data_IF_788296907871
#
_entry.id   IF_788296907871
#
_cell.length_a   1.000
_cell.length_b   1.000
_cell.length_c   1.000
_cell.angle_alpha   90.00
_cell.angle_beta   90.00
_cell.angle_gamma   90.00
#
_symmetry.space_group_name_H-M   'P 1'
#
loop_
_entity.id
_entity.type
_entity.pdbx_description
1 polymer ?
#
# COMPACT_ATOMS: atom_id res chain seq x y z
N UNK A 1 28.04 -24.57 -9.61
CA UNK A 1 29.02 -23.64 -9.08
C UNK A 1 27.89 -22.23 -9.04
N UNK A 2 27.22 -21.90 -10.52
CA UNK A 2 26.29 -20.73 -11.14
C UNK A 2 25.01 -21.11 -10.09
N UNK A 3 24.63 -22.25 -9.99
CA UNK A 3 23.16 -22.70 -9.10
C UNK A 3 23.49 -22.22 -7.98
N UNK A 4 24.61 -22.87 -7.22
CA UNK A 4 24.71 -22.76 -5.74
C UNK A 4 24.52 -21.24 -5.16
N UNK A 5 25.54 -20.45 -6.02
CA UNK A 5 25.35 -18.64 -5.96
C UNK A 5 24.29 -18.06 -6.36
N UNK A 6 23.32 -18.47 -7.38
CA UNK A 6 22.34 -17.99 -7.24
C UNK A 6 20.87 -18.12 -6.07
N UNK A 7 21.05 -19.57 -5.66
CA UNK A 7 20.06 -20.04 -4.42
C UNK A 7 20.39 -18.93 -3.54
N UNK A 8 21.78 -18.91 -2.77
CA UNK A 8 22.77 -18.01 -1.91
C UNK A 8 22.03 -16.80 -1.82
N UNK A 9 21.99 -16.14 -3.23
CA UNK A 9 21.65 -14.93 -3.48
C UNK A 9 20.12 -14.65 -3.03
N UNK A 10 19.15 -15.83 -3.75
CA UNK A 10 17.62 -15.28 -3.58
C UNK A 10 17.49 -15.92 -1.85
N UNK A 11 18.32 -16.47 -1.45
CA UNK A 11 17.97 -16.42 0.08
C UNK A 11 18.15 -15.73 1.28
N UNK A 12 19.34 -14.82 0.82
CA UNK A 12 19.83 -13.26 0.89
C UNK A 12 19.12 -12.57 0.60
N UNK A 13 18.06 -12.11 -0.34
CA UNK A 13 17.67 -11.21 -0.68
C UNK A 13 16.41 -10.47 0.27
N UNK A 14 16.42 -9.07 0.18
CA UNK A 14 15.52 -8.33 1.39
C UNK A 14 14.52 -7.86 0.55
N UNK A 15 13.17 -8.30 0.81
CA UNK A 15 12.14 -7.31 -0.04
C UNK A 15 11.94 -5.69 0.33
N UNK A 16 12.22 -5.28 -0.76
CA UNK A 16 11.81 -3.80 -0.58
C UNK A 16 10.34 -3.65 -0.76
N UNK A 17 9.49 -2.78 0.10
CA UNK A 17 8.57 -2.32 0.14
C UNK A 17 8.10 -0.96 -0.27
N UNK A 18 7.17 -0.21 -0.35
CA UNK A 18 7.20 1.27 -0.75
C UNK A 18 6.07 1.55 0.20
N UNK A 19 6.30 2.59 1.18
CA UNK A 19 4.82 3.17 1.39
C UNK A 19 4.48 4.16 0.78
N UNK A 20 2.96 4.52 1.08
CA UNK A 20 2.28 4.60 -0.09
C UNK A 20 1.79 6.28 0.37
N UNK A 21 1.41 7.40 -0.76
CA UNK A 21 0.89 8.66 -0.25
C UNK A 21 -0.14 8.79 0.88
N UNK A 22 -0.30 9.51 1.94
CA UNK A 22 -1.29 9.09 3.20
C UNK A 22 -2.60 9.34 2.89
N UNK A 23 -2.89 9.64 1.72
CA UNK A 23 -4.43 10.37 1.18
C UNK A 23 -4.60 9.99 -0.08
N UNK A 24 -3.63 7.95 -0.37
CA UNK A 24 -3.92 7.38 -1.11
C UNK A 24 -5.90 6.95 -1.22
N UNK A 25 -6.88 7.14 0.40
CA UNK A 25 -7.82 6.89 0.45
C UNK A 25 -8.47 7.97 0.99
N UNK A 26 -9.33 8.68 0.69
CA UNK A 26 -10.07 10.14 1.42
C UNK A 26 -11.30 9.72 1.63
N UNK A 27 -12.16 10.48 2.37
CA UNK A 27 -13.44 10.51 2.42
C UNK A 27 -13.89 10.45 1.06
N UNK A 28 -13.71 10.81 -0.25
CA UNK A 28 -14.39 10.53 -1.38
C UNK A 28 -13.56 9.16 -2.37
N UNK A 29 -12.93 7.96 -1.73
CA UNK A 29 -12.35 6.79 -2.42
C UNK A 29 -11.07 7.15 -2.70
N UNK A 30 -10.58 6.47 -3.76
CA UNK A 30 -9.14 6.80 -4.07
C UNK A 30 -8.41 7.78 -4.90
N UNK A 31 -7.76 8.62 -3.98
CA UNK A 31 -7.03 9.45 -4.82
C UNK A 31 -6.31 9.47 -5.98
N UNK A 32 -6.56 10.22 -7.09
CA UNK A 32 -5.75 10.19 -8.47
C UNK A 32 -5.99 8.58 -8.81
N UNK A 33 -6.96 7.76 -9.27
CA UNK A 33 -6.83 6.27 -8.97
C UNK A 33 -5.88 6.36 -10.51
N UNK A 34 -5.96 7.48 -11.50
CA UNK A 34 -5.46 6.82 -12.68
C UNK A 34 -4.10 6.82 -12.80
N UNK A 35 -3.61 8.13 -11.79
CA UNK A 35 -2.19 8.21 -11.46
C UNK A 35 -1.23 6.89 -10.67
N UNK A 36 -2.34 6.76 -9.39
CA UNK A 36 -1.94 5.53 -8.81
C UNK A 36 -1.41 4.18 -9.79
N UNK A 37 -2.25 4.06 -10.71
CA UNK A 37 -2.58 2.73 -11.24
C UNK A 37 -0.83 2.71 -11.84
N UNK A 38 -0.89 3.79 -12.71
CA UNK A 38 0.82 4.17 -13.32
C UNK A 38 2.22 3.76 -12.33
N UNK A 39 1.79 4.77 -10.93
CA UNK A 39 2.62 4.64 -10.08
C UNK A 39 2.74 3.03 -9.56
N UNK A 40 1.53 2.12 -9.43
CA UNK A 40 1.95 0.86 -8.81
C UNK A 40 2.48 0.06 -9.93
N UNK A 41 2.10 -0.10 -11.60
CA UNK A 41 2.92 -0.50 -12.77
C UNK A 41 4.45 -0.01 -12.81
N UNK A 42 4.88 0.97 -12.65
CA UNK A 42 6.10 1.37 -12.64
C UNK A 42 6.89 0.74 -11.48
N UNK A 43 6.43 1.13 -10.06
CA UNK A 43 7.50 0.13 -8.51
C UNK A 43 6.94 -1.57 -9.42
N UNK A 44 6.10 -1.79 -9.67
CA UNK A 44 6.25 -3.51 -10.02
C UNK A 44 7.58 -3.20 -11.11
N UNK A 45 7.66 -2.73 -12.20
CA UNK A 45 8.26 -3.09 -13.10
C UNK A 45 9.86 -2.54 -12.77
N UNK A 46 9.95 -2.01 -11.96
CA UNK A 46 11.26 -1.50 -10.74
C UNK A 46 11.60 -2.55 -9.98
N UNK A 47 11.15 -3.90 -9.73
CA UNK A 47 11.45 -5.27 -8.97
C UNK A 47 10.68 -5.12 -7.58
N UNK A 48 9.72 -3.30 -6.97
CA UNK A 48 9.62 -3.52 -5.67
C UNK A 48 8.32 -4.67 -5.26
N UNK A 49 8.70 -5.47 -4.31
CA UNK A 49 7.79 -6.38 -3.95
C UNK A 49 6.49 -6.27 -2.96
N UNK A 50 5.97 -4.91 -2.89
CA UNK A 50 5.05 -4.48 -2.38
C UNK A 50 5.20 -3.15 -1.61
N UNK A 51 3.76 -3.33 -1.48
CA UNK A 51 3.28 -1.51 -1.08
C UNK A 51 2.76 -1.61 0.41
N UNK A 52 3.06 -0.74 1.56
CA UNK A 52 2.41 -0.19 2.97
C UNK A 52 1.12 0.83 2.66
N UNK A 53 0.18 0.97 3.52
CA UNK A 53 -0.50 1.69 3.14
C UNK A 53 -1.42 1.96 4.64
N UNK A 54 -1.60 2.94 4.78
CA UNK A 54 -2.64 3.11 6.58
C UNK A 54 -3.76 2.43 6.19
N UNK A 55 -4.17 1.80 7.20
CA UNK A 55 -5.66 2.09 6.83
C UNK A 55 -6.85 2.85 8.26
N UNK A 56 -6.84 3.63 8.00
CA UNK A 56 -7.21 5.47 8.59
C UNK A 56 -8.48 4.67 9.25
N UNK A 57 -8.55 4.00 10.53
CA UNK A 57 -10.22 4.00 11.62
C UNK A 57 -11.28 5.03 11.13
N UNK A 58 -10.53 6.83 11.36
CA UNK A 58 -11.83 7.79 10.84
C UNK A 58 -11.95 7.76 9.73
N UNK A 59 -11.14 7.07 8.77
CA UNK A 59 -12.46 6.39 7.61
C UNK A 59 -13.32 5.63 7.31
N UNK A 60 -12.70 4.28 8.06
CA UNK A 60 -13.56 2.88 7.83
C UNK A 60 -14.55 3.35 8.97
N UNK A 61 -14.29 3.45 9.94
CA UNK A 61 -15.53 3.95 11.01
C UNK A 61 -15.66 4.84 11.45
N UNK A 62 -16.61 6.00 10.67
CA UNK A 62 -16.90 6.62 10.83
C UNK A 62 -17.92 7.46 11.75
N UNK A 63 -19.14 6.28 12.33
CA UNK A 63 -19.96 5.62 13.54
C UNK A 63 -20.04 4.89 14.15
N UNK A 64 -20.09 4.41 15.37
CA UNK A 64 -19.85 3.37 16.19
C UNK A 64 -20.00 1.76 15.10
N UNK A 65 -18.80 0.59 15.19
CA UNK A 65 -19.69 -0.52 14.55
C UNK A 65 -20.25 -0.47 12.86
N UNK A 66 -20.22 0.88 12.15
CA UNK A 66 -20.89 0.90 10.80
C UNK A 66 -19.39 1.25 10.14
N UNK A 67 -18.93 -0.33 9.13
CA UNK A 67 -17.57 -0.21 8.55
C UNK A 67 -18.00 0.38 7.29
N UNK A 68 -17.40 1.29 6.47
CA UNK A 68 -17.42 1.52 4.92
C UNK A 68 -15.58 1.15 4.66
N UNK A 69 -15.64 -0.30 4.20
CA UNK A 69 -14.29 -0.64 3.30
C UNK A 69 -14.20 -0.36 1.69
N UNK A 70 -15.31 0.15 1.12
CA UNK A 70 -15.08 0.56 -0.46
C UNK A 70 -14.06 1.08 -1.03
N UNK A 71 -12.89 2.00 -0.27
CA UNK A 71 -11.95 2.74 -0.89
C UNK A 71 -10.66 1.68 -1.18
N UNK A 72 -10.65 0.71 0.36
CA UNK A 72 -9.59 0.27 0.76
C UNK A 72 -9.79 -1.02 0.21
N UNK A 73 -10.97 -1.66 -0.16
CA UNK A 73 -10.89 -2.87 -1.18
C UNK A 73 -10.71 -2.83 -2.47
N UNK A 74 -10.94 -1.58 -3.15
CA UNK A 74 -10.56 -1.04 -4.01
C UNK A 74 -8.89 -1.12 -4.55
N UNK A 75 -8.43 -0.35 -3.30
CA UNK A 75 -6.59 -0.12 -3.41
C UNK A 75 -6.17 -1.48 -3.15
N UNK A 76 -6.71 -2.38 -2.59
CA UNK A 76 -6.26 -4.08 -2.66
C UNK A 76 -6.12 -4.06 -4.13
N UNK A 77 -7.23 -4.18 -4.37
CA UNK A 77 -7.81 -4.80 -5.35
C UNK A 77 -6.54 -4.42 -6.53
N UNK A 78 -6.41 -2.83 -6.59
CA UNK A 78 -5.55 -2.20 -7.76
C UNK A 78 -4.21 -2.70 -7.40
N UNK A 79 -3.44 -3.18 -5.91
CA UNK A 79 -2.13 -3.66 -5.64
C UNK A 79 -2.35 -4.82 -6.46
N UNK A 80 -3.23 -5.78 -6.27
CA UNK A 80 -3.30 -7.18 -6.64
C UNK A 80 -3.22 -7.25 -8.00
N UNK A 81 -4.10 -6.50 -8.57
CA UNK A 81 -3.99 -6.22 -10.05
C UNK A 81 -2.22 -5.83 -10.45
N UNK A 82 -2.02 -5.21 -9.85
CA UNK A 82 -0.42 -4.96 -10.32
C UNK A 82 0.95 -6.34 -10.05
N UNK A 83 0.50 -7.30 -9.16
CA UNK A 83 0.98 -8.38 -8.79
C UNK A 83 2.14 -7.75 -7.23
N UNK A 84 1.74 -7.13 -6.87
CA UNK A 84 2.38 -6.56 -5.65
C UNK A 84 1.24 -6.86 -4.23
N UNK A 85 1.74 -7.16 -3.38
CA UNK A 85 2.18 -7.22 -1.96
C UNK A 85 1.52 -6.29 -1.57
N UNK A 86 0.76 -6.56 -0.41
CA UNK A 86 -0.04 -5.44 0.19
C UNK A 86 0.43 -5.15 2.12
N UNK A 87 1.09 -4.38 2.55
CA UNK A 87 1.06 -4.47 4.20
C UNK A 87 -0.12 -3.08 4.91
N UNK A 88 -0.87 -3.71 5.63
CA UNK A 88 -1.80 -2.93 5.78
C UNK A 88 -1.40 -2.64 7.17
N UNK A 89 -1.29 -1.07 7.50
CA UNK A 89 -1.03 -0.48 8.91
C UNK A 89 -2.54 -0.82 9.62
N UNK A 90 -2.72 -0.72 10.43
CA UNK A 90 -4.18 -0.79 10.70
C UNK A 90 -4.36 0.57 12.04
N UNK A 91 -4.54 1.96 11.35
CA UNK A 91 -4.30 3.23 12.17
C UNK A 91 -5.14 3.79 12.66
N UNK A 92 -5.26 3.42 14.39
CA UNK A 92 -5.74 3.57 15.12
C UNK A 92 -5.50 5.12 15.97
N UNK A 93 -4.79 5.71 14.37
CA UNK A 93 -4.52 7.64 15.15
C UNK A 93 -5.02 8.40 14.32
N UNK A 94 -4.78 9.49 14.63
CA UNK A 94 -5.45 10.77 13.34
C UNK A 94 -3.99 11.15 12.80
N UNK A 95 -4.36 11.33 11.17
CA UNK A 95 -3.82 11.47 10.11
C UNK A 95 -4.02 12.70 10.35
N UNK A 96 -2.34 13.67 10.36
CA UNK A 96 -1.86 15.12 10.31
C UNK A 96 -1.86 15.15 11.86
N UNK A 97 -1.11 16.38 11.97
CA UNK A 97 -0.54 16.78 13.15
C UNK A 97 1.15 16.47 13.50
N UNK A 98 1.99 15.58 12.93
CA UNK A 98 2.88 14.93 12.83
C UNK A 98 4.09 15.88 11.83
N UNK A 99 5.18 15.55 11.80
CA UNK A 99 6.04 16.16 10.69
C UNK A 99 5.70 15.22 9.99
N UNK A 100 5.85 15.34 8.84
CA UNK A 100 5.61 14.82 7.51
C UNK A 100 4.10 14.34 6.86
N UNK A 101 3.31 14.90 7.72
CA UNK A 101 1.91 15.04 7.37
C UNK A 101 1.68 16.29 6.52
N UNK A 102 0.85 16.08 5.71
CA UNK A 102 1.08 17.20 4.57
C UNK A 102 -0.37 16.46 3.84
#
# INVERSE_FOLDING_TARGET
MIALIAILSLASATEVNLMMPLDTVNSNGINNKGQLQNDLNKIKSGGVAGVMADIWWGLVETSPRNYNWNGYKELVQMVKNAGLKFQAVMSFHKCGGNVGDS
#
